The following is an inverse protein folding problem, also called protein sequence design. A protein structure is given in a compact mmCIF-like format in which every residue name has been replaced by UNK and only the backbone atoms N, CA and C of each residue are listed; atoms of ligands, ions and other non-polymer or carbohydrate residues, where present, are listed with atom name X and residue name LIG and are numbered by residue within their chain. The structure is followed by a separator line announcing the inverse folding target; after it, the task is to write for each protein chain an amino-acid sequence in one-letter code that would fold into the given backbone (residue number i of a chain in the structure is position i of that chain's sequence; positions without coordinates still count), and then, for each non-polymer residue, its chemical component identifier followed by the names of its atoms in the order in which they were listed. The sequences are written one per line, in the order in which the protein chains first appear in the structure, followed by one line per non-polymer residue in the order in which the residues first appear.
data_IF_276129302759
#
_entry.id   IF_276129302759
#
_cell.length_a   1.000
_cell.length_b   1.000
_cell.length_c   1.000
_cell.angle_alpha   90.00
_cell.angle_beta   90.00
_cell.angle_gamma   90.00
#
_symmetry.space_group_name_H-M   'P 1'
#
loop_
_entity.id
_entity.type
_entity.pdbx_description
1 polymer ?
#
# COMPACT_ATOMS: atom_id res chain seq x y z
N UNK A 1 18.79 -67.66 9.84
CA UNK A 1 18.73 -66.67 8.30
C UNK A 1 17.66 -66.17 8.89
N UNK A 2 17.05 -65.52 9.90
CA UNK A 2 15.95 -64.50 9.71
C UNK A 2 16.34 -62.83 10.42
N UNK A 3 17.63 -62.38 10.97
CA UNK A 3 17.71 -61.61 11.91
C UNK A 3 18.31 -60.10 10.43
N UNK A 4 18.68 -60.71 8.85
CA UNK A 4 19.09 -59.55 8.11
C UNK A 4 18.14 -59.13 7.53
N UNK A 5 16.79 -59.36 7.79
CA UNK A 5 15.83 -58.42 6.58
C UNK A 5 14.75 -57.35 7.61
N UNK A 6 15.36 -57.26 9.11
CA UNK A 6 14.44 -56.32 9.89
C UNK A 6 15.52 -55.22 9.95
N UNK A 7 16.80 -54.99 9.45
CA UNK A 7 17.80 -54.39 9.19
C UNK A 7 17.54 -53.53 8.32
N UNK A 8 17.01 -53.39 6.79
CA UNK A 8 17.00 -53.07 5.41
C UNK A 8 16.01 -51.52 6.04
N UNK A 9 14.69 -52.51 6.74
CA UNK A 9 13.25 -51.64 6.75
C UNK A 9 14.04 -50.90 8.08
N UNK A 10 13.96 -51.06 9.10
CA UNK A 10 14.50 -49.90 9.76
C UNK A 10 15.08 -48.94 9.36
N UNK A 11 16.42 -48.91 8.66
CA UNK A 11 16.98 -47.62 7.83
C UNK A 11 16.09 -47.19 6.58
N UNK A 12 15.66 -47.46 5.99
CA UNK A 12 14.37 -47.01 5.08
C UNK A 12 13.54 -46.13 5.86
N UNK A 13 13.09 -46.52 7.11
CA UNK A 13 12.29 -46.17 8.02
C UNK A 13 12.98 -44.50 8.61
N UNK A 14 14.20 -44.70 8.68
CA UNK A 14 15.04 -43.99 9.48
C UNK A 14 15.51 -42.50 8.52
N UNK A 15 15.42 -43.11 7.27
CA UNK A 15 16.12 -42.09 6.19
C UNK A 15 14.80 -41.50 5.49
N UNK A 16 13.46 -41.72 5.57
CA UNK A 16 12.33 -41.03 5.14
C UNK A 16 11.96 -40.07 6.55
N UNK A 17 12.54 -40.12 7.35
CA UNK A 17 11.94 -38.73 8.68
C UNK A 17 12.63 -37.42 8.52
N UNK A 18 14.16 -37.50 7.68
CA UNK A 18 15.22 -36.63 7.89
C UNK A 18 14.21 -35.52 6.56
N UNK A 19 13.55 -35.42 5.62
CA UNK A 19 13.51 -34.66 4.86
C UNK A 19 12.12 -33.88 5.07
N UNK A 20 11.43 -33.67 6.35
CA UNK A 20 10.28 -32.48 6.48
C UNK A 20 10.98 -31.54 7.24
N UNK A 21 12.04 -30.66 6.96
CA UNK A 21 12.19 -29.52 8.45
C UNK A 21 12.83 -28.14 7.36
N UNK A 22 12.15 -27.99 6.48
CA UNK A 22 12.41 -26.70 5.88
C UNK A 22 11.04 -26.46 5.44
N UNK A 23 10.30 -25.92 6.68
CA UNK A 23 9.25 -24.95 6.25
C UNK A 23 10.27 -23.91 6.90
N UNK A 24 10.48 -23.32 5.45
CA UNK A 24 10.97 -21.17 5.78
C UNK A 24 9.81 -20.83 5.94
N UNK A 25 9.57 -20.05 7.37
CA UNK A 25 8.64 -18.87 7.69
C UNK A 25 9.05 -18.08 7.06
N UNK A 26 8.82 -18.19 5.27
CA UNK A 26 8.69 -16.68 4.38
C UNK A 26 8.12 -15.59 5.46
N UNK A 27 8.82 -14.82 6.22
CA UNK A 27 8.45 -13.67 6.07
C UNK A 27 7.25 -12.84 5.18
N UNK A 28 6.03 -12.93 5.47
CA UNK A 28 5.34 -12.56 4.27
C UNK A 28 5.71 -11.18 3.83
N UNK A 29 6.72 -10.89 3.10
CA UNK A 29 7.75 -9.11 2.82
C UNK A 29 6.47 -8.40 2.21
N UNK A 30 6.30 -7.45 2.09
CA UNK A 30 5.25 -6.48 1.43
C UNK A 30 5.58 -6.45 0.12
N UNK A 31 5.22 -6.90 -0.57
CA UNK A 31 5.35 -7.02 -2.44
C UNK A 31 5.15 -5.73 -3.19
N UNK A 32 6.47 -5.31 -3.82
CA UNK A 32 6.25 -4.30 -4.76
C UNK A 32 6.03 -4.90 -5.90
N UNK A 33 4.80 -4.41 -6.53
CA UNK A 33 4.29 -4.24 -7.71
C UNK A 33 5.28 -3.43 -8.70
N UNK A 34 6.31 -3.42 -9.22
CA UNK A 34 7.34 -2.69 -9.24
C UNK A 34 7.71 -1.76 -8.23
N UNK A 35 7.70 -0.90 -8.67
CA UNK A 35 8.31 0.50 -7.07
C UNK A 35 6.97 1.00 -6.94
N UNK A 36 5.82 0.49 -6.59
CA UNK A 36 4.40 0.52 -6.00
C UNK A 36 4.29 0.39 -5.04
N UNK A 37 4.07 0.93 -3.67
CA UNK A 37 4.04 -0.18 -2.33
C UNK A 37 2.60 -0.95 -2.59
N UNK A 38 2.35 -2.64 -1.79
CA UNK A 38 1.18 -3.21 -2.54
C UNK A 38 1.03 -4.16 -0.90
N UNK A 39 1.88 -3.43 0.36
CA UNK A 39 1.42 -4.31 1.74
C UNK A 39 0.61 -3.45 2.12
N UNK A 40 -0.22 -4.00 3.12
CA UNK A 40 -1.20 -3.47 3.97
C UNK A 40 -0.94 -2.92 5.34
N UNK A 41 0.57 -2.61 5.83
CA UNK A 41 1.14 -2.77 7.57
C UNK A 41 0.56 -0.87 7.21
N UNK A 42 0.88 -0.12 6.38
CA UNK A 42 0.73 1.11 6.62
C UNK A 42 -1.08 1.49 6.30
N UNK A 43 -1.90 0.85 5.37
CA UNK A 43 -3.20 0.83 5.29
C UNK A 43 -3.66 0.90 6.48
N UNK A 44 -4.50 2.38 6.58
CA UNK A 44 -5.38 2.92 7.72
C UNK A 44 -7.06 2.60 7.05
N UNK A 45 -7.70 2.97 7.51
CA UNK A 45 -9.07 3.01 6.95
C UNK A 45 -10.33 4.46 7.12
N UNK A 46 -10.43 4.71 6.13
CA UNK A 46 -11.53 5.89 6.16
C UNK A 46 -12.81 5.66 6.55
N UNK A 47 -13.03 4.20 6.16
CA UNK A 47 -14.65 3.59 7.04
C UNK A 47 -13.85 1.90 7.08
N UNK A 48 -14.71 1.11 7.84
CA UNK A 48 -14.91 -0.19 7.77
C UNK A 48 -14.92 -0.63 6.21
N UNK A 49 -13.80 -1.47 6.09
CA UNK A 49 -13.52 -2.04 4.78
C UNK A 49 -12.98 -1.26 3.63
N UNK A 50 -13.01 0.17 4.03
CA UNK A 50 -12.87 1.37 2.71
C UNK A 50 -11.40 1.59 3.37
N UNK A 51 -10.08 1.28 2.84
CA UNK A 51 -8.89 2.04 2.90
C UNK A 51 -8.80 3.57 2.22
N UNK A 52 -8.07 3.88 3.39
CA UNK A 52 -7.99 5.47 3.34
C UNK A 52 -6.80 6.28 2.18
N UNK A 53 -5.66 4.93 1.71
CA UNK A 53 -4.28 5.60 1.15
C UNK A 53 -4.54 4.94 -0.54
N UNK A 54 -4.08 5.61 -1.32
CA UNK A 54 -3.30 4.84 -2.55
C UNK A 54 -1.89 5.50 -2.68
N UNK A 55 -1.12 4.75 -3.72
CA UNK A 55 0.46 4.70 -4.03
C UNK A 55 1.03 5.01 -5.12
N UNK A 56 1.79 5.08 -5.51
CA UNK A 56 2.55 5.75 -6.61
C UNK A 56 3.92 5.25 -6.67
N UNK A 57 3.94 4.91 -8.24
CA UNK A 57 5.68 4.93 -8.27
C UNK A 57 6.39 6.28 -8.58
N UNK A 58 7.65 5.94 -8.52
CA UNK A 58 9.00 7.04 -8.32
C UNK A 58 8.65 7.99 -9.32
N UNK A 59 8.99 9.17 -9.10
CA UNK A 59 8.40 10.33 -9.26
C UNK A 59 7.18 10.58 -10.46
N UNK A 60 5.66 9.86 -10.05
CA UNK A 60 4.65 9.80 -11.10
C UNK A 60 3.59 10.12 -10.00
N UNK A 61 2.92 10.70 -10.45
CA UNK A 61 1.16 11.24 -10.14
C UNK A 61 0.31 10.12 -10.75
N UNK A 62 0.18 8.85 -11.60
CA UNK A 62 -0.56 8.43 -12.28
C UNK A 62 -1.19 7.38 -11.34
N UNK A 63 -2.25 6.99 -11.73
CA UNK A 63 -3.37 6.41 -10.60
C UNK A 63 -2.86 4.75 -11.24
N UNK A 64 -2.44 3.94 -10.72
CA UNK A 64 -2.35 2.06 -10.80
C UNK A 64 -3.70 1.76 -10.88
N UNK A 65 -3.64 0.41 -11.43
CA UNK A 65 -5.26 0.01 -11.22
C UNK A 65 -5.61 -0.09 -9.84
N UNK A 66 -4.64 -0.77 -8.61
CA UNK A 66 -4.92 -0.86 -7.18
C UNK A 66 -5.24 0.26 -6.49
N UNK A 67 -4.65 1.57 -6.99
CA UNK A 67 -5.00 2.77 -6.69
C UNK A 67 -6.49 3.19 -7.27
N UNK A 68 -6.81 3.31 -8.32
CA UNK A 68 -8.41 3.36 -8.64
C UNK A 68 -9.39 2.78 -8.28
N UNK A 69 -9.33 1.28 -7.69
CA UNK A 69 -9.84 0.16 -7.13
C UNK A 69 -10.07 0.66 -5.57
N UNK A 70 -9.42 1.22 -5.00
CA UNK A 70 -9.26 1.89 -3.30
C UNK A 70 -9.95 3.29 -4.50
N UNK A 71 -9.84 3.84 -4.74
CA UNK A 71 -10.55 4.89 -4.98
C UNK A 71 -12.29 4.83 -5.34
N UNK A 72 -12.57 4.17 -6.14
CA UNK A 72 -14.10 3.39 -6.41
C UNK A 72 -14.48 3.42 -4.76
N UNK A 73 -13.87 2.31 -4.09
CA UNK A 73 -14.16 2.24 -2.86
C UNK A 73 -14.80 3.50 -2.19
N UNK A 74 -13.76 4.45 -1.95
CA UNK A 74 -14.13 5.48 -1.25
C UNK A 74 -14.94 6.16 -2.04
N UNK A 75 -15.15 6.63 -3.18
CA UNK A 75 -16.16 7.33 -4.12
C UNK A 75 -17.64 6.69 -3.54
N UNK A 76 -17.55 5.38 -3.59
CA UNK A 76 -18.54 4.51 -3.32
C UNK A 76 -19.36 4.95 -2.12
N UNK A 77 -18.20 4.86 -0.99
CA UNK A 77 -18.22 5.60 0.55
C UNK A 77 -19.17 6.91 0.42
N UNK A 78 -18.29 7.92 0.03
CA UNK A 78 -18.27 8.98 0.06
C UNK A 78 -20.01 9.45 -0.71
N UNK A 79 -20.65 9.04 -1.71
CA UNK A 79 -21.82 9.10 -2.39
C UNK A 79 -23.03 8.33 -1.42
N UNK A 80 -22.36 7.53 -0.64
CA UNK A 80 -23.63 7.24 0.46
C UNK A 80 -23.70 8.31 1.66
N UNK A 81 -22.49 9.02 2.07
CA UNK A 81 -22.43 9.91 2.94
C UNK A 81 -22.39 11.67 2.72
N UNK A 82 -23.21 12.14 1.91
CA UNK A 82 -23.32 13.37 1.10
C UNK A 82 -22.88 14.64 1.64
N UNK A 83 -22.48 14.12 3.12
CA UNK A 83 -22.65 15.44 4.24
C UNK A 83 -21.05 15.68 4.64
N UNK A 84 -20.12 14.40 4.14
CA UNK A 84 -19.02 14.58 4.67
C UNK A 84 -17.90 14.91 3.68
N UNK A 85 -17.38 15.96 4.28
CA UNK A 85 -15.64 16.70 3.23
C UNK A 85 -15.09 15.80 3.40
N UNK A 86 -13.68 16.22 2.57
CA UNK A 86 -12.97 15.33 2.72
C UNK A 86 -11.88 16.07 2.28
N UNK A 87 -10.23 15.48 2.90
CA UNK A 87 -8.72 16.60 2.24
C UNK A 87 -7.92 15.31 1.78
N UNK A 88 -7.54 15.35 0.83
CA UNK A 88 -6.94 14.81 -0.04
C UNK A 88 -5.20 15.33 0.43
N UNK A 89 -4.64 14.50 1.57
CA UNK A 89 -3.14 14.80 1.52
C UNK A 89 -2.29 13.89 0.68
N UNK A 90 -1.23 14.57 -0.18
CA UNK A 90 -0.62 13.94 -0.99
C UNK A 90 1.03 14.17 -0.22
N UNK A 91 1.33 13.09 -0.89
CA UNK A 91 3.00 12.91 -0.08
C UNK A 91 3.76 12.52 -1.18
N UNK A 92 5.45 12.83 -0.31
CA UNK A 92 6.37 12.19 -1.64
C UNK A 92 7.36 11.54 -0.70
N UNK A 93 8.13 10.35 -0.75
CA UNK A 93 9.95 10.00 -0.37
C UNK A 93 10.40 11.20 -0.30
N UNK A 94 12.07 10.98 0.47
CA UNK A 94 12.72 11.70 0.84
C UNK A 94 13.06 12.32 -0.28
N UNK A 95 13.54 12.07 -1.41
CA UNK A 95 14.37 11.75 -2.50
C UNK A 95 14.15 13.62 -2.96
N UNK A 96 15.18 14.48 -3.44
CA UNK A 96 14.88 15.26 -4.24
C UNK A 96 14.58 16.48 -3.22
N UNK A 97 14.36 18.05 -3.85
CA UNK A 97 14.01 19.18 -2.86
C UNK A 97 13.29 19.16 -2.86
N UNK A 98 12.30 20.22 -1.66
CA UNK A 98 11.30 20.00 -1.13
C UNK A 98 10.51 20.74 -1.67
N UNK A 99 10.58 21.79 -2.39
CA UNK A 99 9.86 22.42 -3.92
C UNK A 99 9.50 21.45 -4.30
N UNK A 100 10.06 20.25 -5.01
CA UNK A 100 9.54 19.58 -6.25
C UNK A 100 9.24 18.45 -5.72
N UNK A 101 9.17 18.34 -4.09
CA UNK A 101 8.14 17.29 -3.40
C UNK A 101 6.62 17.39 -2.97
N UNK A 102 7.06 18.95 -2.56
CA UNK A 102 5.70 19.66 -2.69
C UNK A 102 4.74 19.72 -3.95
N UNK A 103 5.26 19.69 -4.62
CA UNK A 103 4.54 19.46 -5.90
C UNK A 103 4.15 18.64 -6.66
N UNK A 104 4.70 17.78 -6.52
CA UNK A 104 4.90 15.89 -6.98
C UNK A 104 3.75 15.48 -5.75
N UNK A 105 4.03 15.84 -4.37
CA UNK A 105 2.67 15.47 -3.53
C UNK A 105 1.44 16.78 -4.00
N UNK A 106 1.21 17.91 -4.40
CA UNK A 106 -0.07 18.24 -5.22
C UNK A 106 -0.32 17.47 -6.49
N UNK A 107 0.07 17.07 -7.10
CA UNK A 107 -0.37 16.33 -8.55
C UNK A 107 -0.75 15.18 -7.87
N UNK A 108 0.03 14.02 -7.16
CA UNK A 108 -0.93 12.57 -6.57
C UNK A 108 -1.88 13.16 -5.93
N UNK A 109 -1.91 14.32 -5.45
CA UNK A 109 -4.03 14.49 -4.49
C UNK A 109 -4.40 14.69 -5.54
N UNK A 110 -4.41 15.71 -5.98
CA UNK A 110 -5.14 16.40 -7.53
C UNK A 110 -5.47 14.98 -8.49
N UNK A 111 -4.84 14.31 -8.95
CA UNK A 111 -4.93 13.04 -9.43
C UNK A 111 -5.87 11.82 -8.47
N UNK A 112 -6.35 12.12 -7.31
CA UNK A 112 -7.11 11.24 -6.98
C UNK A 112 -7.99 12.19 -6.07
N UNK A 113 -7.89 13.15 -6.50
CA UNK A 113 -9.37 14.12 -6.40
C UNK A 113 -10.27 13.86 -7.84
N UNK A 114 -9.59 14.19 -9.25
CA UNK A 114 -10.11 14.18 -10.15
C UNK A 114 -10.60 12.90 -10.46
N UNK A 115 -9.87 11.74 -10.06
CA UNK A 115 -10.89 10.34 -10.16
C UNK A 115 -12.04 10.26 -9.04
N UNK A 116 -12.13 11.10 -8.27
CA UNK A 116 -12.68 10.96 -7.24
C UNK A 116 -14.06 11.76 -8.00
N UNK A 117 -14.19 12.87 -8.32
CA UNK A 117 -15.04 13.68 -9.29
C UNK A 117 -15.51 12.64 -10.89
N UNK A 118 -14.70 11.97 -11.22
CA UNK A 118 -15.31 11.04 -12.64
C UNK A 118 -16.43 10.40 -11.91
N UNK A 119 -16.55 9.88 -10.61
CA UNK A 119 -17.56 9.45 -9.81
C UNK A 119 -19.08 10.01 -9.07
N UNK A 120 -18.66 11.15 -9.33
CA UNK A 120 -20.07 12.24 -9.26
C UNK A 120 -19.88 12.68 -7.81
N UNK A 121 -18.37 12.74 -7.35
CA UNK A 121 -18.41 13.41 -5.99
C UNK A 121 -17.70 14.78 -6.42
N UNK A 122 -18.48 15.90 -5.39
CA UNK A 122 -18.65 17.34 -6.06
C UNK A 122 -16.61 17.80 -5.42
N UNK A 123 -16.26 18.80 -6.53
CA UNK A 123 -15.35 19.40 -6.07
C UNK A 123 -15.38 20.32 -4.72
N UNK A 124 -15.98 21.00 -4.60
CA UNK A 124 -16.38 21.76 -3.28
C UNK A 124 -16.41 20.52 -2.00
N UNK A 125 -16.95 19.46 -1.98
CA UNK A 125 -16.32 18.24 -0.66
C UNK A 125 -14.72 17.83 -0.30
N UNK A 126 -14.30 18.02 -1.67
CA UNK A 126 -12.52 17.67 -1.36
C UNK A 126 -11.72 18.74 -1.70
N UNK A 127 -10.79 18.78 -0.42
CA UNK A 127 -9.85 19.64 -0.32
C UNK A 127 -8.32 19.22 -0.76
N UNK A 128 -7.19 19.93 -1.41
CA UNK A 128 -6.05 19.30 -1.62
C UNK A 128 -5.57 20.20 -0.38
N UNK A 129 -4.37 19.28 -0.46
CA UNK A 129 -3.28 19.46 0.85
C UNK A 129 -1.62 18.96 0.00
N UNK A 130 -0.58 19.62 0.38
CA UNK A 130 0.90 18.84 -0.38
C UNK A 130 1.68 18.66 1.20
N UNK A 131 2.00 17.65 1.84
CA UNK A 131 2.86 17.75 2.80
C UNK A 131 4.24 17.07 2.10
N UNK A 132 4.12 17.03 0.42
CA UNK A 132 5.68 16.57 -0.02
C UNK A 132 6.51 15.37 0.81
N UNK A 133 7.58 15.90 1.39
CA UNK A 133 8.62 14.72 2.13
C UNK A 133 8.20 15.20 3.06
N UNK A 134 7.55 16.09 4.22
CA UNK A 134 7.64 16.48 5.27
C UNK A 134 6.72 15.34 6.23
N UNK A 135 6.13 15.12 6.08
CA UNK A 135 5.43 13.86 6.95
C UNK A 135 5.58 11.91 5.99
N UNK A 136 6.59 11.66 6.33
CA UNK A 136 6.45 10.53 6.19
C UNK A 136 6.09 9.52 7.29
N UNK A 137 5.89 8.19 6.19
CA UNK A 137 4.87 7.17 7.23
C UNK A 137 6.53 6.33 7.71
N UNK A 138 7.04 6.17 6.92
CA UNK A 138 8.21 5.63 7.00
C UNK A 138 9.68 6.44 7.63
N UNK A 139 10.41 6.22 8.19
CA UNK A 139 11.42 7.63 8.32
C UNK A 139 13.24 6.86 7.67
N UNK A 140 12.51 5.87 7.34
CA UNK A 140 13.62 4.86 6.60
C UNK A 140 14.04 5.13 5.44
N UNK A 141 15.53 5.49 5.41
CA UNK A 141 16.22 5.32 3.64
C UNK A 141 16.37 4.12 2.95
N UNK A 142 15.20 3.16 2.27
CA UNK A 142 15.09 1.97 1.73
C UNK A 142 14.08 2.18 0.64
N UNK A 143 14.13 1.76 -0.43
CA UNK A 143 13.21 1.41 -1.11
C UNK A 143 11.68 1.06 -0.96
N UNK A 144 11.64 0.07 0.14
CA UNK A 144 10.42 -0.08 0.76
C UNK A 144 10.16 1.09 1.73
N UNK A 145 10.51 2.06 2.55
CA UNK A 145 10.91 2.70 2.99
C UNK A 145 9.61 4.32 2.17
N UNK A 146 10.72 4.62 1.10
CA UNK A 146 10.19 5.46 0.12
C UNK A 146 9.03 4.36 -1.03
N UNK A 147 8.59 3.86 -1.01
CA UNK A 147 7.41 2.99 -1.75
C UNK A 147 5.99 3.64 -0.79
N UNK A 148 6.31 3.27 0.57
CA UNK A 148 4.95 3.48 1.51
C UNK A 148 4.77 5.26 1.66
N UNK A 149 5.93 6.27 1.48
CA UNK A 149 5.96 7.51 1.45
C UNK A 149 5.49 8.00 0.19
N UNK A 150 5.48 7.55 -0.77
CA UNK A 150 4.58 8.10 -2.21
C UNK A 150 3.25 7.62 -2.03
N UNK A 151 2.36 8.33 -1.66
CA UNK A 151 1.45 8.01 -1.08
C UNK A 151 0.16 9.60 -1.50
N UNK A 152 -1.58 9.30 -1.62
CA UNK A 152 -2.19 10.52 -0.92
C UNK A 152 -3.17 9.23 0.36
N UNK A 153 -3.64 10.53 0.75
CA UNK A 153 -4.64 9.73 1.93
C UNK A 153 -5.55 10.72 2.09
N UNK A 154 -6.48 10.05 2.10
CA UNK A 154 -7.88 10.50 2.16
C UNK A 154 -8.72 10.78 3.67
N UNK A 155 -8.71 12.01 4.11
CA UNK A 155 -9.26 12.01 5.30
C UNK A 155 -10.32 12.96 5.49
N UNK A 156 -11.04 12.38 7.00
CA UNK A 156 -12.21 12.84 6.61
C UNK A 156 -11.62 14.77 7.13
N UNK A 157 -12.67 15.79 6.77
CA UNK A 157 -12.64 17.30 6.94
C UNK A 157 -13.51 17.06 8.43
N UNK A 158 -13.00 17.84 9.43
CA UNK A 158 -13.64 18.45 10.62
C UNK A 158 -14.40 19.48 10.38
#
# INVERSE_FOLDING_TARGET
MKFISNFKNVFFVLLATLMLSACSTAKKGSSLQGDVYTGKETIKYLANGVADRVFFATNKSNLTTAARETLRKQATYLRKNKNLNVTIEGHADERGTREYNLALGERRANSAKDYLMTYGISSNRISVLSYGKERPVDSGSSPLAWSKNRRSVTVKAN
#
